data_IF_352698509561
#
_entry.id   IF_352698509561
#
_cell.length_a   1.000
_cell.length_b   1.000
_cell.length_c   1.000
_cell.angle_alpha   90.00
_cell.angle_beta   90.00
_cell.angle_gamma   90.00
#
_symmetry.space_group_name_H-M   'P 1'
#
loop_
_entity.id
_entity.type
_entity.pdbx_description
1 polymer ?
#
# COMPACT_ATOMS: atom_id res chain seq x y z
N UNK A 1 -7.34 18.87 13.26
CA UNK A 1 -6.36 17.70 13.02
C UNK A 1 -6.78 17.28 11.76
N UNK A 2 -6.07 17.10 11.08
CA UNK A 2 -5.90 16.41 9.79
C UNK A 2 -5.91 14.91 10.50
N UNK A 3 -7.15 13.83 9.66
CA UNK A 3 -6.91 12.67 9.37
C UNK A 3 -5.53 12.28 9.22
N UNK A 4 -4.85 11.67 10.09
CA UNK A 4 -3.47 10.89 10.01
C UNK A 4 -4.11 9.60 8.39
N UNK A 5 -4.73 9.75 7.52
CA UNK A 5 -4.60 9.00 6.31
C UNK A 5 -3.13 8.46 6.14
N UNK A 6 -2.76 6.86 6.42
CA UNK A 6 -1.19 6.66 5.60
C UNK A 6 -1.91 5.66 4.52
N UNK A 7 -0.78 5.55 3.75
CA UNK A 7 -0.87 5.12 2.39
C UNK A 7 0.32 4.23 1.94
N UNK A 8 -0.02 2.82 2.31
CA UNK A 8 1.13 1.38 1.93
C UNK A 8 0.93 1.37 0.47
N UNK A 9 2.14 1.71 -0.16
CA UNK A 9 2.24 0.94 -1.41
C UNK A 9 2.34 -0.35 -0.82
N UNK A 10 1.31 -1.59 -1.95
CA UNK A 10 1.90 -2.88 -1.77
C UNK A 10 3.02 -3.34 -3.13
N UNK A 11 4.41 -4.18 -2.94
CA UNK A 11 4.92 -4.36 -3.46
C UNK A 11 5.79 -5.52 -3.55
N UNK A 12 6.01 -6.67 -4.46
CA UNK A 12 6.45 -8.15 -4.60
C UNK A 12 7.45 -7.91 -5.56
N UNK A 13 8.47 -8.49 -4.96
CA UNK A 13 9.59 -8.17 -6.30
C UNK A 13 10.08 -10.35 -7.12
N UNK A 14 9.85 -10.19 -8.21
CA UNK A 14 9.51 -8.75 -9.02
C UNK A 14 8.50 -8.23 -9.46
N UNK A 15 8.05 -6.95 -9.06
CA UNK A 15 6.89 -6.07 -10.03
C UNK A 15 7.24 -5.13 -10.91
N UNK A 16 7.52 -5.16 -11.99
CA UNK A 16 7.88 -4.17 -12.94
C UNK A 16 6.30 -2.98 -12.87
N UNK A 17 5.04 -3.21 -12.71
CA UNK A 17 4.03 -1.89 -12.39
C UNK A 17 4.30 -1.14 -11.55
N UNK A 18 4.97 -2.15 -10.22
CA UNK A 18 5.25 -1.76 -9.04
C UNK A 18 6.37 -0.50 -8.87
N UNK A 19 7.04 -1.05 -9.53
CA UNK A 19 8.69 0.07 -9.90
C UNK A 19 8.52 1.28 -10.45
N UNK A 20 7.43 1.00 -11.56
CA UNK A 20 7.19 2.36 -12.40
C UNK A 20 6.25 3.29 -11.61
N UNK A 21 4.88 2.66 -10.89
CA UNK A 21 4.48 3.82 -9.81
C UNK A 21 5.28 4.23 -8.11
N UNK A 22 6.39 3.36 -8.35
CA UNK A 22 7.25 3.72 -7.19
C UNK A 22 8.51 4.73 -7.92
N UNK A 23 8.60 4.84 -9.11
CA UNK A 23 9.03 6.13 -9.92
C UNK A 23 8.52 7.12 -9.53
N UNK A 24 6.77 7.10 -9.89
CA UNK A 24 6.04 7.95 -10.19
C UNK A 24 5.31 8.79 -9.20
N UNK A 25 6.02 7.45 -7.41
CA UNK A 25 5.47 8.42 -6.36
C UNK A 25 6.99 8.90 -5.78
N UNK A 26 7.78 8.61 -6.26
CA UNK A 26 8.93 8.68 -5.19
C UNK A 26 9.18 9.83 -4.80
N UNK A 27 8.75 11.21 -4.90
CA UNK A 27 8.44 12.25 -3.83
C UNK A 27 7.88 12.11 -2.75
N UNK A 28 6.39 12.03 -2.76
CA UNK A 28 5.72 11.34 -1.51
C UNK A 28 6.03 10.44 -0.90
N UNK A 29 7.02 8.99 -1.40
CA UNK A 29 7.79 8.17 -1.06
C UNK A 29 8.54 8.90 0.24
N UNK A 30 9.58 9.64 -0.64
CA UNK A 30 10.13 10.30 0.32
C UNK A 30 9.86 11.24 1.21
N UNK A 31 8.69 12.25 1.30
CA UNK A 31 8.00 13.11 1.97
C UNK A 31 7.42 11.92 3.27
N UNK A 32 7.30 11.00 2.89
CA UNK A 32 6.60 9.91 4.16
C UNK A 32 5.74 10.05 4.08
N UNK A 33 4.67 10.17 2.93
CA UNK A 33 2.86 10.35 2.76
C UNK A 33 2.97 8.95 2.17
N UNK A 34 3.66 8.67 1.86
CA UNK A 34 3.43 6.59 1.50
C UNK A 34 4.33 5.83 1.48
N UNK A 35 4.49 4.61 2.25
CA UNK A 35 4.85 3.69 2.68
C UNK A 35 5.19 3.04 1.67
N UNK A 36 5.79 2.26 1.35
CA UNK A 36 6.38 1.37 0.71
C UNK A 36 6.14 -0.19 1.35
N UNK A 37 5.17 -1.57 1.08
CA UNK A 37 5.70 -2.51 2.21
C UNK A 37 5.35 -3.53 0.93
N UNK A 38 6.17 -4.73 1.81
CA UNK A 38 6.40 -6.03 0.48
C UNK A 38 4.79 -6.64 1.09
N UNK A 39 4.93 -7.43 0.02
CA UNK A 39 3.39 -8.12 0.72
C UNK A 39 3.45 -9.35 1.61
N UNK A 40 4.87 -9.63 1.64
CA UNK A 40 5.11 -10.52 2.66
C UNK A 40 5.57 -10.21 4.12
N UNK A 41 5.40 -8.80 4.26
CA UNK A 41 5.86 -8.78 5.86
C UNK A 41 4.82 -8.66 6.32
N UNK A 42 5.07 -9.02 7.76
CA UNK A 42 3.64 -9.01 8.40
C UNK A 42 2.64 -7.94 8.70
N UNK A 43 3.10 -6.62 8.85
CA UNK A 43 2.98 -5.19 8.91
C UNK A 43 1.59 -5.73 7.39
N UNK A 44 2.19 -5.73 6.05
CA UNK A 44 1.37 -6.13 5.05
C UNK A 44 0.06 -6.95 5.38
N UNK A 45 0.69 -7.87 5.68
CA UNK A 45 -0.36 -9.34 5.71
C UNK A 45 -1.59 -8.40 7.09
N UNK A 46 -0.87 -8.44 8.01
CA UNK A 46 -1.74 -7.63 8.77
C UNK A 46 -3.06 -6.47 8.02
N UNK A 47 -2.52 -5.89 7.86
CA UNK A 47 -3.22 -4.61 6.61
C UNK A 47 -4.24 -5.38 6.14
N UNK A 48 -3.91 -6.46 4.91
CA UNK A 48 -4.66 -7.00 4.45
C UNK A 48 -5.92 -7.54 4.95
N UNK A 49 -5.68 -8.56 6.05
CA UNK A 49 -6.66 -8.90 7.17
C UNK A 49 -7.49 -7.87 7.86
N UNK A 50 -7.24 -6.73 7.84
CA UNK A 50 -7.91 -5.91 8.30
C UNK A 50 -9.01 -5.21 7.53
N UNK A 51 -8.29 -5.20 5.76
CA UNK A 51 -8.90 -4.67 5.07
C UNK A 51 -9.90 -6.44 4.18
N UNK A 52 -9.86 -7.09 4.43
CA UNK A 52 -10.85 -8.05 4.19
C UNK A 52 -10.16 -8.68 2.89
N UNK A 53 -8.94 -8.38 2.16
CA UNK A 53 -8.22 -8.60 1.32
C UNK A 53 -7.14 -9.57 0.88
N UNK A 54 -7.04 -10.46 2.35
CA UNK A 54 -5.96 -11.70 2.24
C UNK A 54 -5.40 -12.87 1.35
N UNK A 55 -6.20 -13.15 0.34
CA UNK A 55 -6.52 -13.98 -0.50
C UNK A 55 -6.28 -13.64 -2.04
N UNK A 56 -6.64 -11.95 -2.65
CA UNK A 56 -6.75 -11.14 -3.85
C UNK A 56 -6.05 -9.72 -3.70
N UNK A 57 -4.69 -10.33 -4.16
CA UNK A 57 -4.07 -8.85 -3.85
C UNK A 57 -3.24 -8.97 -5.58
N UNK A 58 -3.42 -7.76 -6.32
CA UNK A 58 -3.41 -7.57 -7.57
C UNK A 58 -2.20 -6.70 -7.67
N UNK A 59 -1.05 -6.54 -8.50
CA UNK A 59 -0.12 -5.59 -8.51
C UNK A 59 -0.24 -4.79 -9.81
N UNK A 60 -0.45 -3.41 -9.65
CA UNK A 60 0.17 -2.79 -8.46
C UNK A 60 -1.36 -2.93 -7.34
N UNK A 61 -1.31 -2.48 -6.19
CA UNK A 61 -2.04 -2.10 -5.10
C UNK A 61 -1.45 -1.63 -4.20
N UNK A 62 -2.46 -0.25 -3.45
CA UNK A 62 -2.26 0.18 -2.12
C UNK A 62 -3.40 -0.08 -0.60
N UNK A 63 -2.91 -0.20 0.52
CA UNK A 63 -3.92 -0.13 1.79
C UNK A 63 -3.87 1.68 2.18
N UNK A 64 -4.59 1.95 2.52
CA UNK A 64 -5.51 3.12 2.86
C UNK A 64 -5.65 3.08 4.60
N UNK A 65 -5.35 3.39 5.35
CA UNK A 65 -5.67 3.79 6.97
C UNK A 65 -5.73 4.96 7.33
N UNK A 66 -7.12 5.23 7.42
CA UNK A 66 -7.75 6.51 8.38
C UNK A 66 -8.63 5.81 9.47
N UNK A 67 -9.49 6.82 9.95
CA UNK A 67 -10.19 6.74 10.97
C UNK A 67 -11.50 5.84 10.97
N UNK A 68 -11.65 5.51 9.36
CA UNK A 68 -12.64 4.53 9.60
C UNK A 68 -12.12 2.76 9.20
N UNK A 69 -10.93 2.79 9.25
CA UNK A 69 -10.07 1.17 9.02
C UNK A 69 -9.59 1.43 7.96
N UNK A 70 -8.77 0.15 7.80
CA UNK A 70 -7.87 -0.11 6.61
C UNK A 70 -8.61 -0.50 5.55
N UNK A 71 -8.53 0.10 4.30
CA UNK A 71 -9.12 -0.39 3.14
C UNK A 71 -8.01 -0.24 1.74
N UNK A 72 -8.23 -1.37 1.38
CA UNK A 72 -7.39 -2.00 -0.02
C UNK A 72 -8.07 -1.37 -1.22
N UNK A 73 -7.27 -0.93 -2.24
CA UNK A 73 -7.20 -0.23 -3.43
C UNK A 73 -6.15 -0.92 -4.51
N UNK A 74 -6.52 -0.95 -5.66
CA UNK A 74 -6.29 -1.58 -6.82
C UNK A 74 -5.88 -0.22 -7.87
N UNK A 75 -4.34 -0.42 -8.09
CA UNK A 75 -4.36 0.75 -8.53
C UNK A 75 -4.09 0.76 -9.96
N UNK A 76 -4.66 0.81 -11.27
CA UNK A 76 -5.25 0.25 -12.29
C UNK A 76 -4.49 1.79 -13.58
#
# INVERSE_FOLDING_TARGET
TEPKRKIFLLDEEPCPPCDELKEALKEEIESGKVKVLKITSDEALELLEKAGAGDKVEFPSALVEDEKGVRYCQIY
#
